data_IF_386755483854
#
_entry.id   IF_386755483854
#
_cell.length_a   1.000
_cell.length_b   1.000
_cell.length_c   1.000
_cell.angle_alpha   90.00
_cell.angle_beta   90.00
_cell.angle_gamma   90.00
#
_symmetry.space_group_name_H-M   'P 1'
#
loop_
_entity.id
_entity.type
_entity.pdbx_description
1 polymer ?
#
# COMPACT_ATOMS: atom_id res chain seq x y z
N UNK A 1 -5.49 46.88 -1.54
CA UNK A 1 -5.70 46.78 0.05
C UNK A 1 -5.95 45.00 0.08
N UNK A 2 -4.92 44.13 0.89
CA UNK A 2 -5.72 42.52 0.70
C UNK A 2 -6.33 42.65 2.34
N UNK A 3 -7.28 41.56 2.33
CA UNK A 3 -7.83 41.53 3.61
C UNK A 3 -6.82 41.32 4.85
N UNK A 4 -6.18 41.14 5.43
CA UNK A 4 -4.87 41.00 6.12
C UNK A 4 -4.61 42.65 6.61
N UNK A 5 -4.35 43.16 5.35
CA UNK A 5 -4.08 44.93 5.51
C UNK A 5 -4.94 45.74 6.37
N UNK A 6 -6.18 45.44 5.68
CA UNK A 6 -7.33 45.22 6.57
C UNK A 6 -7.69 45.18 8.34
N UNK A 7 -6.97 44.01 8.21
CA UNK A 7 -7.36 43.50 9.60
C UNK A 7 -5.86 43.79 10.85
N UNK A 8 -4.78 44.32 9.81
CA UNK A 8 -4.12 44.79 10.68
C UNK A 8 -4.56 46.15 11.43
N UNK A 9 -4.74 46.59 9.85
CA UNK A 9 -5.51 48.10 10.58
C UNK A 9 -6.32 48.03 11.83
N UNK A 10 -7.34 47.67 11.61
CA UNK A 10 -8.30 47.52 12.71
C UNK A 10 -7.63 47.02 13.75
N UNK A 11 -6.69 46.30 13.96
CA UNK A 11 -6.07 45.92 14.92
C UNK A 11 -4.94 46.88 15.72
N UNK A 12 -4.65 47.47 15.03
CA UNK A 12 -3.57 48.77 15.68
C UNK A 12 -4.67 49.42 16.06
N UNK A 13 -5.83 49.93 16.01
CA UNK A 13 -7.08 50.78 17.03
C UNK A 13 -6.82 50.30 18.44
N UNK A 14 -6.48 48.94 18.42
CA UNK A 14 -6.93 48.53 19.93
C UNK A 14 -5.62 49.24 20.95
N UNK A 15 -5.82 49.89 21.64
CA UNK A 15 -4.19 50.30 22.85
C UNK A 15 -3.42 49.53 23.20
N UNK A 16 -4.02 48.65 23.36
CA UNK A 16 -3.37 47.04 24.10
C UNK A 16 -3.00 46.08 23.17
N UNK A 17 -2.84 46.03 21.88
CA UNK A 17 -2.56 45.80 20.74
C UNK A 17 -1.46 46.46 19.77
N UNK A 18 -1.82 48.04 19.98
CA UNK A 18 -0.80 48.65 19.74
C UNK A 18 0.51 48.66 20.33
N UNK A 19 0.48 48.59 21.33
CA UNK A 19 1.84 48.86 22.02
C UNK A 19 2.08 47.51 22.01
N UNK A 20 1.84 46.17 21.28
CA UNK A 20 2.70 45.03 20.73
C UNK A 20 3.38 45.05 20.01
N UNK A 21 2.72 46.08 18.85
CA UNK A 21 3.25 46.03 17.62
C UNK A 21 4.22 46.84 17.05
N UNK A 22 4.13 48.21 18.64
CA UNK A 22 4.81 48.66 18.60
C UNK A 22 6.30 49.00 19.67
N UNK A 23 6.14 47.79 20.26
CA UNK A 23 7.01 47.18 21.16
C UNK A 23 8.17 46.19 21.01
N UNK A 24 7.58 45.62 18.83
CA UNK A 24 8.12 44.65 18.36
C UNK A 24 9.29 45.73 17.36
N UNK A 25 11.05 45.64 17.82
CA UNK A 25 11.15 46.30 16.82
C UNK A 25 11.01 46.14 15.19
N UNK A 26 11.21 47.22 14.20
CA UNK A 26 10.78 46.76 13.14
C UNK A 26 12.13 46.17 12.19
N UNK A 27 12.82 46.10 12.93
CA UNK A 27 14.36 45.44 12.24
C UNK A 27 13.88 43.39 12.68
N UNK A 28 13.46 43.38 13.90
CA UNK A 28 12.92 41.85 14.11
C UNK A 28 11.84 41.62 13.19
N UNK A 29 10.58 42.67 12.67
CA UNK A 29 9.82 42.26 11.64
C UNK A 29 10.45 41.88 10.14
N UNK A 30 11.03 42.23 10.14
CA UNK A 30 12.12 42.16 8.53
C UNK A 30 12.64 40.92 8.56
N UNK A 31 13.24 40.20 9.65
CA UNK A 31 14.18 38.55 9.50
C UNK A 31 12.80 38.05 9.51
N UNK A 32 11.65 37.49 9.53
CA UNK A 32 11.67 36.14 9.08
C UNK A 32 11.88 36.43 7.38
N UNK A 33 13.35 35.59 7.52
CA UNK A 33 13.96 35.32 6.24
C UNK A 33 13.30 34.45 5.16
N UNK A 34 13.49 34.52 3.94
CA UNK A 34 13.34 33.28 3.12
C UNK A 34 13.42 31.98 3.44
N UNK A 35 14.71 32.03 4.23
CA UNK A 35 15.18 30.46 4.88
C UNK A 35 14.58 30.36 5.98
N UNK A 36 13.67 31.17 6.98
CA UNK A 36 13.06 31.05 8.01
C UNK A 36 11.66 30.02 7.66
N UNK A 37 10.87 30.99 6.51
CA UNK A 37 9.57 30.54 5.58
C UNK A 37 9.86 29.74 5.02
N UNK A 38 10.99 28.73 4.38
CA UNK A 38 11.17 27.66 3.85
C UNK A 38 11.57 26.19 5.12
N UNK A 39 12.11 26.94 5.65
CA UNK A 39 12.26 25.73 7.02
C UNK A 39 10.90 25.51 7.69
N UNK A 40 10.16 26.67 7.99
CA UNK A 40 8.79 26.18 7.75
C UNK A 40 7.74 25.60 7.32
N UNK A 41 7.54 25.84 5.96
CA UNK A 41 7.08 25.02 4.78
C UNK A 41 7.54 23.63 5.03
N UNK A 42 8.58 23.35 5.14
CA UNK A 42 9.41 21.90 5.07
C UNK A 42 8.68 21.06 6.62
N UNK A 43 8.71 21.79 7.49
CA UNK A 43 8.20 21.42 8.86
C UNK A 43 7.06 21.40 8.85
N UNK A 44 5.92 22.27 8.42
CA UNK A 44 4.65 22.09 8.15
C UNK A 44 4.35 20.92 7.02
N UNK A 45 4.72 20.28 5.97
CA UNK A 45 4.77 19.50 5.42
C UNK A 45 4.09 18.40 5.60
N UNK A 46 2.48 18.40 5.07
CA UNK A 46 1.57 17.15 5.53
C UNK A 46 3.55 15.90 5.64
N UNK A 47 3.30 15.27 6.61
CA UNK A 47 4.26 13.99 7.03
C UNK A 47 3.05 12.90 6.23
N UNK A 48 2.59 12.54 5.56
CA UNK A 48 1.43 11.76 5.55
C UNK A 48 2.32 10.02 5.14
N UNK A 49 1.71 9.48 4.48
CA UNK A 49 2.10 7.91 4.56
C UNK A 49 3.22 7.51 3.55
N UNK A 50 4.17 7.10 3.96
CA UNK A 50 5.74 7.13 3.07
C UNK A 50 5.86 5.59 3.41
N UNK A 51 6.20 5.37 1.86
CA UNK A 51 6.03 3.65 1.53
C UNK A 51 7.64 2.85 2.15
N UNK A 52 8.62 3.88 2.03
CA UNK A 52 10.12 3.63 2.55
C UNK A 52 10.43 3.58 3.57
N UNK A 53 9.35 4.31 4.61
CA UNK A 53 9.35 4.44 6.43
C UNK A 53 9.10 3.24 6.55
N UNK A 54 7.45 2.82 5.85
CA UNK A 54 7.25 1.69 6.68
C UNK A 54 7.85 0.33 6.06
N UNK A 55 8.23 0.63 4.95
CA UNK A 55 9.29 -1.10 4.21
C UNK A 55 10.30 -0.84 5.77
N UNK A 56 11.32 0.16 5.96
CA UNK A 56 12.02 -0.16 6.98
C UNK A 56 11.34 -0.33 8.30
N UNK A 57 10.93 -0.35 8.95
CA UNK A 57 10.48 -0.40 10.16
C UNK A 57 9.68 -1.81 9.98
N UNK A 58 8.91 -2.41 9.02
CA UNK A 58 8.02 -3.73 8.84
C UNK A 58 9.64 -4.70 8.76
N UNK A 59 10.67 -4.24 8.24
CA UNK A 59 12.16 -4.79 8.55
C UNK A 59 12.40 -4.52 9.47
N UNK A 60 12.69 -3.68 10.24
CA UNK A 60 13.35 -3.66 11.46
C UNK A 60 12.11 -4.17 12.97
N UNK A 61 11.31 -4.61 12.88
CA UNK A 61 10.47 -4.94 13.62
C UNK A 61 10.74 -6.82 13.35
N UNK A 62 10.53 -6.74 12.11
CA UNK A 62 10.91 -8.31 12.15
C UNK A 62 12.60 -8.88 12.18
N UNK A 63 13.15 -8.16 12.27
CA UNK A 63 14.65 -8.72 12.77
C UNK A 63 14.62 -8.14 14.03
N UNK A 64 13.84 -7.42 15.16
CA UNK A 64 13.74 -7.48 16.22
C UNK A 64 12.87 -8.73 16.98
N UNK A 65 12.05 -9.17 16.28
CA UNK A 65 11.65 -10.06 16.61
C UNK A 65 12.41 -11.49 16.50
N UNK A 66 13.09 -11.76 15.55
CA UNK A 66 13.64 -12.71 14.76
C UNK A 66 14.80 -12.89 15.96
N UNK A 67 15.40 -11.85 16.76
CA UNK A 67 16.77 -11.63 17.48
C UNK A 67 16.16 -12.43 18.98
N UNK A 68 14.54 -12.72 18.98
CA UNK A 68 14.17 -13.08 20.04
C UNK A 68 13.14 -14.59 20.07
N UNK A 69 13.38 -14.90 18.62
CA UNK A 69 12.11 -15.98 18.39
C UNK A 69 12.37 -17.14 19.69
N UNK A 70 11.37 -17.63 19.84
CA UNK A 70 11.19 -19.05 20.05
C UNK A 70 10.09 -19.97 18.81
N UNK A 71 11.18 -21.00 18.34
CA UNK A 71 10.30 -21.37 17.06
C UNK A 71 8.75 -22.06 17.54
N UNK A 72 7.90 -21.46 16.37
CA UNK A 72 6.38 -22.79 16.87
C UNK A 72 6.22 -22.48 15.45
N UNK A 73 5.30 -23.41 15.08
CA UNK A 73 4.79 -24.56 14.03
C UNK A 73 3.19 -24.38 14.35
N UNK A 74 2.47 -24.20 13.49
CA UNK A 74 0.99 -24.54 13.50
C UNK A 74 0.53 -25.20 12.22
N UNK A 75 -0.15 -26.63 12.10
CA UNK A 75 -0.72 -27.39 10.92
C UNK A 75 -1.72 -28.34 11.68
N UNK A 76 -2.81 -27.77 10.01
CA UNK A 76 -3.99 -28.61 10.44
C UNK A 76 -4.53 -28.40 8.68
N UNK A 77 -5.43 -30.06 9.06
CA UNK A 77 -5.88 -30.37 7.49
C UNK A 77 -7.47 -29.53 7.03
N UNK A 78 -7.28 -28.94 5.90
CA UNK A 78 -8.22 -28.51 5.89
C UNK A 78 -8.88 -29.26 4.04
N UNK A 79 -10.16 -29.37 3.87
CA UNK A 79 -10.44 -29.34 2.44
C UNK A 79 -10.93 -28.55 1.50
N UNK A 80 -10.09 -28.97 0.48
CA UNK A 80 -10.24 -27.31 -0.80
C UNK A 80 -10.55 -29.04 -1.77
N UNK A 81 -11.56 -27.89 -2.80
CA UNK A 81 -12.12 -28.66 -3.56
C UNK A 81 -12.58 -30.17 -3.36
N UNK A 82 -12.53 -30.95 -2.31
CA UNK A 82 -12.94 -32.35 -1.73
C UNK A 82 -11.58 -33.01 -1.83
N UNK A 83 -10.57 -32.32 -1.95
CA UNK A 83 -9.18 -33.00 -1.77
C UNK A 83 -8.54 -32.27 0.14
N UNK A 84 -8.09 -33.12 0.48
CA UNK A 84 -7.68 -33.04 1.54
C UNK A 84 -6.11 -32.09 1.74
N UNK A 85 -6.01 -31.11 1.87
CA UNK A 85 -4.37 -30.38 1.78
C UNK A 85 -4.16 -29.96 3.41
N UNK A 86 -3.12 -30.01 3.66
CA UNK A 86 -2.66 -29.51 4.79
C UNK A 86 -1.92 -28.02 4.47
N UNK A 87 -2.19 -27.13 5.49
CA UNK A 87 -2.05 -25.73 6.11
C UNK A 87 -0.77 -26.45 6.92
N UNK A 88 0.37 -25.27 6.86
CA UNK A 88 1.32 -25.18 7.17
C UNK A 88 2.23 -23.69 7.93
N UNK A 89 2.06 -23.45 8.88
CA UNK A 89 3.15 -21.80 8.90
C UNK A 89 3.59 -21.99 10.08
N UNK A 90 4.78 -21.40 9.65
CA UNK A 90 6.04 -20.94 11.16
C UNK A 90 5.93 -19.45 11.71
N UNK A 91 6.29 -19.36 12.67
CA UNK A 91 6.43 -17.69 13.05
C UNK A 91 8.03 -17.38 12.53
N UNK A 92 8.66 -18.25 12.36
CA UNK A 92 10.33 -18.37 12.01
C UNK A 92 9.77 -18.10 10.19
N UNK A 93 8.33 -17.70 9.44
CA UNK A 93 8.40 -17.48 7.98
C UNK A 93 9.13 -16.30 7.82
N UNK A 94 9.61 -16.42 6.32
CA UNK A 94 10.41 -15.05 6.16
C UNK A 94 9.26 -14.22 5.57
N UNK A 95 9.98 -12.73 5.81
CA UNK A 95 8.97 -11.28 5.85
C UNK A 95 8.14 -11.77 4.88
N UNK A 96 8.72 -12.02 3.60
CA UNK A 96 8.29 -12.05 2.02
C UNK A 96 6.63 -12.43 2.55
N UNK A 97 6.95 -14.10 3.18
CA UNK A 97 5.91 -14.75 3.31
C UNK A 97 4.79 -13.99 4.11
N UNK A 98 4.95 -13.63 5.13
CA UNK A 98 4.33 -12.87 6.17
C UNK A 98 3.42 -11.64 5.31
N UNK A 99 4.16 -10.81 4.17
CA UNK A 99 3.91 -9.91 3.71
C UNK A 99 2.41 -10.30 2.61
N UNK A 100 2.67 -11.44 2.14
CA UNK A 100 2.13 -12.49 1.55
C UNK A 100 0.69 -12.67 1.83
N UNK A 101 0.92 -13.79 3.07
CA UNK A 101 -0.15 -13.77 3.38
C UNK A 101 -1.25 -12.93 4.46
N UNK A 102 -0.62 -11.50 5.08
CA UNK A 102 -1.40 -10.48 5.18
C UNK A 102 -2.24 -9.98 4.07
N UNK A 103 -1.75 -9.61 2.92
CA UNK A 103 -2.64 -9.19 1.93
C UNK A 103 -3.02 -9.80 1.44
N UNK A 104 -3.18 -11.60 1.67
CA UNK A 104 -4.51 -12.22 1.05
C UNK A 104 -5.15 -12.13 2.33
N UNK A 105 -4.81 -12.04 3.20
CA UNK A 105 -6.20 -11.65 4.51
C UNK A 105 -7.55 -10.46 4.65
N UNK A 106 -6.39 -9.14 3.72
CA UNK A 106 -6.80 -8.08 3.16
C UNK A 106 -7.50 -8.13 2.00
N UNK A 107 -7.09 -8.90 1.09
CA UNK A 107 -8.25 -9.22 0.04
C UNK A 107 -9.40 -9.90 0.43
N UNK A 108 -9.59 -10.94 1.56
CA UNK A 108 -10.78 -11.54 1.50
C UNK A 108 -11.56 -11.00 2.85
N UNK A 109 -10.65 -10.61 3.68
CA UNK A 109 -11.52 -10.01 4.76
C UNK A 109 -11.84 -8.42 5.22
N UNK A 110 -10.53 -7.28 4.43
CA UNK A 110 -10.48 -6.38 4.55
C UNK A 110 -9.87 -5.96 5.29
N UNK A 111 -9.58 -4.64 6.30
CA UNK A 111 -8.79 -4.56 7.07
C UNK A 111 -9.03 -4.77 8.50
N UNK A 112 -10.57 -5.13 8.91
CA UNK A 112 -10.32 -5.34 10.40
C UNK A 112 -10.27 -7.22 10.99
N UNK A 113 -8.92 -6.61 11.72
CA UNK A 113 -8.57 -7.79 12.31
C UNK A 113 -9.14 -8.40 13.33
N UNK A 114 -9.99 -7.30 13.87
CA UNK A 114 -10.89 -8.32 14.94
C UNK A 114 -12.03 -9.27 14.76
N UNK A 115 -12.11 -9.09 13.21
CA UNK A 115 -13.11 -10.12 12.39
C UNK A 115 -12.56 -11.29 11.81
N UNK A 116 -10.76 -11.29 11.97
CA UNK A 116 -10.53 -12.44 11.52
C UNK A 116 -10.42 -13.54 12.82
N UNK A 117 -10.05 -12.44 14.20
CA UNK A 117 -9.66 -13.07 14.95
C UNK A 117 -11.27 -13.93 15.88
N UNK A 118 -12.60 -13.27 15.58
CA UNK A 118 -13.23 -13.48 15.83
C UNK A 118 -13.81 -14.90 15.09
N UNK A 119 -13.72 -14.93 13.73
CA UNK A 119 -14.62 -15.48 12.74
C UNK A 119 -13.30 -16.52 11.97
N UNK A 120 -12.40 -16.82 12.45
CA UNK A 120 -11.54 -17.86 12.37
C UNK A 120 -11.08 -18.81 12.68
N UNK A 121 -10.12 -20.03 12.51
CA UNK A 121 -9.76 -21.10 13.26
C UNK A 121 -8.56 -20.71 14.05
N UNK A 122 -8.40 -21.42 15.65
CA UNK A 122 -7.26 -21.16 16.41
C UNK A 122 -6.36 -20.95 15.49
N UNK A 123 -5.68 -22.35 14.55
CA UNK A 123 -4.42 -21.97 14.16
C UNK A 123 -4.04 -20.76 12.87
N UNK A 124 -5.70 -19.93 12.52
CA UNK A 124 -5.39 -18.70 11.86
C UNK A 124 -4.84 -17.64 12.77
N UNK A 125 -5.90 -17.44 14.07
CA UNK A 125 -5.56 -16.64 15.12
C UNK A 125 -4.53 -16.68 15.74
N UNK A 126 -3.18 -17.93 16.37
CA UNK A 126 -2.70 -17.83 16.73
C UNK A 126 -1.50 -17.30 15.66
N UNK A 127 -1.62 -17.81 14.08
CA UNK A 127 -0.74 -16.87 13.24
C UNK A 127 -1.13 -15.35 13.06
N UNK A 128 -2.06 -14.85 12.82
CA UNK A 128 -2.58 -13.39 13.51
C UNK A 128 -1.90 -13.17 14.30
N UNK A 129 -1.39 -14.12 15.74
CA UNK A 129 -0.76 -12.81 16.63
C UNK A 129 0.31 -12.74 16.65
N UNK A 130 0.50 -13.71 16.01
CA UNK A 130 2.54 -13.53 15.39
C UNK A 130 2.48 -12.84 14.47
N UNK A 131 1.74 -12.59 13.66
CA UNK A 131 1.90 -11.28 12.67
C UNK A 131 2.15 -10.16 13.31
N UNK A 132 0.88 -10.06 14.36
CA UNK A 132 0.48 -8.74 15.24
C UNK A 132 1.99 -8.38 16.04
N UNK A 133 2.40 -9.55 17.18
CA UNK A 133 3.91 -8.91 17.55
C UNK A 133 5.28 -9.14 16.91
N UNK A 134 4.98 -9.71 15.79
CA UNK A 134 6.32 -9.76 14.53
C UNK A 134 6.96 -8.38 13.59
N UNK A 135 5.34 -7.90 13.41
CA UNK A 135 5.51 -6.79 12.51
C UNK A 135 5.24 -5.42 13.85
N UNK A 136 4.47 -5.46 14.68
CA UNK A 136 3.91 -4.32 15.07
C UNK A 136 2.83 -4.14 14.46
N UNK A 137 1.91 -4.91 14.79
CA UNK A 137 0.26 -3.99 13.99
C UNK A 137 -0.59 -3.40 14.76
N UNK A 138 -0.51 -2.15 14.25
CA UNK A 138 -1.86 -1.66 14.76
C UNK A 138 -3.11 -2.20 14.48
N UNK A 139 -3.85 -3.17 15.49
CA UNK A 139 -5.00 -3.68 15.43
C UNK A 139 -5.94 -2.25 15.76
N UNK A 140 -6.07 -1.31 16.34
CA UNK A 140 -7.13 -0.20 16.55
C UNK A 140 -7.60 -0.11 16.19
N UNK A 141 -9.42 -0.13 15.71
CA UNK A 141 -10.30 0.22 15.16
C UNK A 141 -10.34 1.46 14.69
N UNK A 142 -10.21 2.76 14.00
CA UNK A 142 -9.60 3.85 13.32
C UNK A 142 -11.13 4.28 12.59
N UNK A 143 -11.44 5.40 12.85
CA UNK A 143 -12.38 6.12 12.07
C UNK A 143 -12.05 5.93 10.53
N UNK A 144 -12.53 6.21 9.92
CA UNK A 144 -12.58 6.44 8.37
C UNK A 144 -11.67 8.26 8.67
N UNK A 145 -10.60 8.76 7.69
CA UNK A 145 -10.35 9.91 7.94
C UNK A 145 -9.94 10.40 8.95
N UNK A 146 -9.14 9.31 10.08
CA UNK A 146 -8.57 9.65 10.60
C UNK A 146 -7.15 9.88 10.35
N UNK A 147 -6.25 10.68 10.87
CA UNK A 147 -4.88 10.67 10.38
C UNK A 147 -4.36 9.68 11.36
N UNK A 148 -3.44 8.82 10.80
CA UNK A 148 -2.58 8.27 11.35
C UNK A 148 -1.02 8.38 11.48
N UNK A 149 -0.27 8.44 13.07
CA UNK A 149 0.71 8.74 12.63
C UNK A 149 1.71 7.96 11.77
N UNK A 150 3.55 8.59 11.76
CA UNK A 150 3.80 7.86 10.31
C UNK A 150 4.23 6.64 10.33
N UNK A 151 4.55 6.23 11.83
CA UNK A 151 5.29 5.17 12.35
C UNK A 151 4.25 4.10 12.41
N UNK A 152 2.71 4.03 12.39
CA UNK A 152 1.31 3.06 12.32
C UNK A 152 1.55 2.24 11.31
N UNK A 153 1.85 0.99 11.52
CA UNK A 153 1.63 -0.22 10.36
C UNK A 153 0.45 -0.56 10.84
N UNK A 154 -0.68 -0.70 9.90
CA UNK A 154 -1.76 -1.14 9.28
C UNK A 154 -1.63 -2.09 8.20
N UNK A 155 -2.54 -3.11 8.40
CA UNK A 155 -2.96 -4.28 7.29
C UNK A 155 -2.71 -2.93 5.62
N UNK A 156 -4.01 -1.99 5.99
CA UNK A 156 -4.08 -0.90 4.29
C UNK A 156 -3.09 -0.60 4.42
N UNK A 157 -1.95 -0.10 4.73
CA UNK A 157 -0.57 0.47 4.72
C UNK A 157 0.62 -0.27 3.70
N UNK A 158 0.93 -1.40 4.48
CA UNK A 158 1.05 -2.84 4.12
C UNK A 158 0.84 -2.84 2.82
N UNK A 159 -0.54 -2.72 2.56
CA UNK A 159 -1.31 -2.96 1.20
C UNK A 159 -1.12 -1.84 -0.05
N UNK A 160 -1.08 -0.94 0.55
CA UNK A 160 -0.63 0.49 -0.41
C UNK A 160 1.10 0.53 -0.28
N UNK A 161 2.12 -0.57 0.27
CA UNK A 161 3.56 -0.54 0.15
C UNK A 161 3.51 -1.48 -1.35
N UNK A 162 2.55 -2.36 -1.35
CA UNK A 162 2.71 -3.50 -2.37
C UNK A 162 1.45 -3.57 -3.59
N UNK A 163 1.29 -2.61 -4.04
CA UNK A 163 0.02 -2.85 -5.13
C UNK A 163 0.23 -3.82 -5.81
N UNK A 164 0.77 -4.06 -6.59
CA UNK A 164 0.91 -5.03 -7.73
C UNK A 164 0.49 -6.64 -7.11
N UNK A 165 1.41 -6.73 -6.02
CA UNK A 165 1.27 -8.16 -5.34
C UNK A 165 -0.39 -8.03 -4.54
N UNK A 166 -0.85 -7.09 -4.21
CA UNK A 166 -2.00 -6.93 -3.63
C UNK A 166 -2.91 -7.43 -4.99
N UNK A 167 -2.99 -6.71 -5.86
CA UNK A 167 -3.99 -7.00 -6.89
C UNK A 167 -3.78 -8.29 -7.73
N UNK A 168 -2.60 -8.95 -7.60
CA UNK A 168 -2.35 -10.40 -8.13
C UNK A 168 -3.08 -11.47 -7.07
N UNK A 169 -3.03 -11.23 -5.43
CA UNK A 169 -3.74 -11.71 -4.84
C UNK A 169 -5.43 -11.59 -4.85
N UNK A 170 -5.70 -10.42 -5.21
CA UNK A 170 -6.91 -10.19 -5.37
C UNK A 170 -7.68 -10.78 -6.49
N UNK A 171 -7.18 -10.56 -7.71
CA UNK A 171 -7.69 -11.47 -8.87
C UNK A 171 -7.38 -12.76 -8.95
N UNK A 172 -6.74 -13.28 -8.24
CA UNK A 172 -6.41 -14.74 -8.34
C UNK A 172 -7.26 -15.56 -7.18
N UNK A 173 -7.83 -14.24 -6.54
CA UNK A 173 -9.51 -15.05 -5.57
C UNK A 173 -10.18 -15.13 -6.50
N UNK A 174 -10.49 -14.40 -7.38
CA UNK A 174 -12.11 -14.39 -8.45
C UNK A 174 -11.88 -15.40 -9.52
N UNK A 175 -10.58 -15.61 -9.97
CA UNK A 175 -10.75 -16.80 -10.82
C UNK A 175 -11.67 -18.29 -9.88
N UNK A 176 -11.25 -18.45 -8.52
CA UNK A 176 -10.98 -19.08 -7.52
C UNK A 176 -12.44 -19.50 -7.81
N UNK A 177 -12.88 -18.31 -7.74
CA UNK A 177 -15.17 -18.43 -7.31
C UNK A 177 -15.67 -19.38 -8.87
N UNK A 178 -15.05 -19.12 -9.74
CA UNK A 178 -15.89 -19.70 -11.25
C UNK A 178 -15.08 -20.18 -11.99
N UNK A 179 -15.42 -21.63 -12.47
CA UNK A 179 -15.28 -22.79 -12.91
C UNK A 179 -13.80 -23.47 -13.08
N UNK A 180 -13.84 -24.70 -13.59
CA UNK A 180 -13.21 -25.49 -13.34
C UNK A 180 -11.61 -25.11 -14.15
N UNK A 181 -10.66 -24.70 -13.57
CA UNK A 181 -9.33 -24.35 -13.63
C UNK A 181 -8.38 -25.91 -12.93
N UNK A 182 -7.51 -26.23 -13.46
CA UNK A 182 -6.43 -26.53 -13.19
C UNK A 182 -5.15 -26.10 -13.05
N UNK A 183 -5.18 -26.04 -11.30
CA UNK A 183 -4.06 -25.31 -10.71
C UNK A 183 -2.78 -25.79 -11.07
N UNK A 184 -1.57 -25.29 -12.25
CA UNK A 184 -0.18 -25.94 -12.07
C UNK A 184 0.36 -25.50 -10.98
N UNK A 185 0.08 -26.22 -9.77
CA UNK A 185 1.00 -25.60 -8.50
C UNK A 185 2.43 -26.20 -8.73
N UNK A 186 3.22 -24.86 -8.68
CA UNK A 186 5.12 -25.53 -8.57
C UNK A 186 4.94 -26.29 -6.64
N UNK A 187 5.47 -27.39 -6.93
CA UNK A 187 5.78 -28.03 -5.80
C UNK A 187 7.73 -27.32 -5.54
N UNK A 188 7.66 -26.25 -4.58
CA UNK A 188 9.28 -27.02 -3.87
C UNK A 188 9.36 -28.58 -3.82
N UNK A 189 10.80 -28.97 -2.84
CA UNK A 189 11.13 -30.13 -3.06
C UNK A 189 10.63 -30.55 -1.47
N UNK A 190 10.60 -29.53 -1.08
CA UNK A 190 10.09 -29.50 0.59
C UNK A 190 8.68 -29.23 0.61
N UNK A 191 7.71 -29.51 -0.65
CA UNK A 191 6.22 -29.54 -0.74
C UNK A 191 5.44 -28.45 -0.55
N UNK A 192 5.45 -26.97 -0.32
CA UNK A 192 4.67 -26.17 0.23
C UNK A 192 4.59 -25.79 -0.94
N UNK A 193 3.14 -25.26 -0.49
CA UNK A 193 2.47 -24.99 -2.18
C UNK A 193 2.33 -23.02 -1.69
N UNK A 194 2.95 -22.84 -3.68
CA UNK A 194 2.57 -21.12 -3.70
C UNK A 194 2.01 -21.20 -4.65
N UNK A 195 0.97 -20.48 -4.46
CA UNK A 195 -0.04 -19.79 -5.61
C UNK A 195 1.29 -18.92 -6.31
N UNK A 196 2.30 -19.10 -7.36
CA UNK A 196 2.29 -17.98 -7.90
C UNK A 196 1.94 -17.74 -9.47
N UNK A 197 1.03 -16.63 -9.32
CA UNK A 197 0.45 -16.60 -10.92
C UNK A 197 1.37 -16.14 -11.86
N UNK A 198 2.44 -17.09 -12.79
CA UNK A 198 2.72 -17.15 -14.08
C UNK A 198 1.35 -16.51 -15.04
N UNK A 199 2.00 -15.23 -15.42
CA UNK A 199 0.94 -14.99 -16.52
C UNK A 199 1.80 -14.99 -18.05
N UNK A 200 1.36 -16.55 -18.74
CA UNK A 200 1.88 -17.20 -19.70
C UNK A 200 1.83 -15.79 -20.89
N UNK A 201 2.60 -14.78 -20.73
CA UNK A 201 2.77 -14.17 -22.47
C UNK A 201 2.60 -15.41 -23.60
N UNK A 202 1.61 -15.90 -23.83
CA UNK A 202 1.05 -16.04 -25.58
C UNK A 202 1.53 -15.62 -26.07
N UNK A 203 2.67 -16.37 -26.79
CA UNK A 203 3.66 -16.06 -28.06
C UNK A 203 2.74 -16.13 -29.27
N UNK A 204 1.44 -15.76 -29.70
CA UNK A 204 0.60 -16.20 -30.30
C UNK A 204 1.81 -15.85 -31.97
N UNK A 205 2.54 -16.80 -32.41
CA UNK A 205 2.89 -16.61 -33.98
C UNK A 205 2.12 -17.73 -34.72
N UNK A 206 1.26 -17.08 -34.90
CA UNK A 206 0.80 -17.27 -36.62
C UNK A 206 1.26 -16.45 -38.23
N UNK A 207 2.23 -17.32 -38.58
CA UNK A 207 2.80 -17.54 -40.06
C UNK A 207 1.74 -18.29 -40.10
N UNK A 208 0.92 -17.44 -41.90
CA UNK A 208 0.45 -17.69 -42.80
C UNK A 208 0.66 -16.97 -43.78
N UNK A 209 0.95 -17.51 -44.88
CA UNK A 209 1.75 -17.28 -46.32
C UNK A 209 0.34 -17.11 -47.31
N UNK A 210 0.79 -15.89 -48.31
CA UNK A 210 0.93 -16.56 -49.36
C UNK A 210 -0.96 -15.56 -50.17
N UNK A 211 -0.32 -15.11 -51.10
CA UNK A 211 -1.17 -14.46 -52.72
C UNK A 211 -2.15 -13.28 -52.34
N UNK A 212 -2.81 -13.04 -53.25
CA UNK A 212 -2.17 -12.17 -54.43
C UNK A 212 -3.45 -10.86 -55.39
N UNK A 213 -3.12 -10.35 -56.24
CA UNK A 213 -4.35 -9.08 -56.57
C UNK A 213 -5.29 -8.64 -55.79
N UNK A 214 -5.77 -7.16 -56.24
CA UNK A 214 -5.04 -6.66 -57.23
C UNK A 214 -6.27 -4.86 -57.22
N UNK A 215 -5.75 -4.13 -57.36
CA UNK A 215 -5.97 -3.01 -58.60
C UNK A 215 -7.35 -1.77 -57.68
N UNK A 216 -6.86 -0.65 -58.19
CA UNK A 216 -7.71 0.62 -58.27
C UNK A 216 -8.33 1.13 -56.69
N UNK A 217 -8.83 2.57 -56.51
CA UNK A 217 -8.23 3.44 -57.49
C UNK A 217 -8.74 4.92 -56.15
N UNK A 218 -8.18 6.27 -57.00
CA UNK A 218 -8.51 7.32 -57.12
C UNK A 218 -8.59 7.93 -55.69
N UNK A 219 -8.44 9.43 -55.63
CA UNK A 219 -8.79 11.05 -55.29
C UNK A 219 -9.15 10.84 -54.03
N UNK A 220 -9.05 12.08 -52.86
CA UNK A 220 -8.59 13.72 -53.60
C UNK A 220 -7.97 14.72 -52.59
N UNK A 221 -7.33 15.66 -52.76
CA UNK A 221 -7.24 16.93 -51.97
C UNK A 221 -7.41 16.68 -50.55
N UNK A 222 -6.41 17.63 -49.96
CA UNK A 222 -7.04 19.04 -49.33
C UNK A 222 -5.11 19.58 -48.68
N UNK A 223 -4.46 20.09 -49.64
CA UNK A 223 -4.93 21.99 -49.59
C UNK A 223 -5.16 22.71 -47.81
N UNK A 224 -3.26 22.76 -47.14
CA UNK A 224 -3.97 23.95 -46.02
C UNK A 224 -2.90 25.05 -46.12
N UNK A 225 -2.38 25.96 -47.24
CA UNK A 225 -1.54 27.41 -46.88
C UNK A 225 -1.97 28.14 -45.62
N UNK A 226 -1.26 28.39 -44.70
CA UNK A 226 -0.91 29.89 -44.04
C UNK A 226 0.28 29.90 -43.70
N UNK A 227 0.66 31.13 -44.89
CA UNK A 227 0.98 32.76 -44.73
C UNK A 227 0.81 33.25 -43.24
N UNK A 228 2.06 34.04 -43.52
CA UNK A 228 3.27 34.54 -42.10
C UNK A 228 1.79 35.32 -40.92
#
# INVERSE_FOLDING_TARGET
MSYWEEVVAVLRTVPEISEWFEAEDPANLKEITRVTLEIWKEATLYQGFDVYRIIKLLRANYQAYMASLLEEQVSYEVTVNGTKKTFRYSNNEKLTTDIHFILFLFANRGCSVQKVLEKSTDQIRTVMDWLISKLNLDITENEPGRSLGPDIITIPRIAACFPTVFCNVFHARESCTGQNMTCTGHHDEEGRYFVFGEIEKSSNNSSSSSSSEDENDEESSDDSGIVE
#
